data_IF_968636470666
#
_entry.id   IF_968636470666
#
_cell.length_a   1.000
_cell.length_b   1.000
_cell.length_c   1.000
_cell.angle_alpha   90.00
_cell.angle_beta   90.00
_cell.angle_gamma   90.00
#
_symmetry.space_group_name_H-M   'P 1'
#
loop_
_entity.id
_entity.type
_entity.pdbx_description
1 polymer ?
#
# COMPACT_ATOMS: atom_id res chain seq x y z
N UNK A 1 -3.15 20.49 -3.11
CA UNK A 1 -4.75 19.82 -3.18
C UNK A 1 -6.03 20.98 -3.52
N UNK A 2 -6.88 20.11 -3.92
CA UNK A 2 -7.95 20.96 -3.70
C UNK A 2 -9.32 20.29 -2.92
N UNK A 3 -10.02 20.57 -2.21
CA UNK A 3 -10.96 20.22 -1.01
C UNK A 3 -12.51 20.95 -2.04
N UNK A 4 -13.47 20.51 -1.72
CA UNK A 4 -14.75 21.60 -1.81
C UNK A 4 -15.54 20.60 -0.96
N UNK A 5 -16.49 21.58 -0.13
CA UNK A 5 -17.34 20.80 0.62
C UNK A 5 -18.21 20.02 -0.46
N UNK A 6 -19.23 18.95 0.26
CA UNK A 6 -19.94 18.07 -0.63
C UNK A 6 -21.10 18.79 -0.15
N UNK A 7 -21.14 20.27 0.34
CA UNK A 7 -22.15 21.08 0.36
C UNK A 7 -22.92 21.76 -0.50
N UNK A 8 -21.58 22.25 -1.62
CA UNK A 8 -21.44 22.76 -2.35
C UNK A 8 -22.12 22.17 -4.31
N UNK A 9 -22.14 20.44 -3.71
CA UNK A 9 -22.86 19.85 -4.57
C UNK A 9 -24.45 19.36 -4.12
N UNK A 10 -25.04 19.85 -3.07
CA UNK A 10 -26.06 19.77 -2.60
C UNK A 10 -27.62 19.44 -3.83
N UNK A 11 -27.41 18.28 -4.06
CA UNK A 11 -28.19 17.58 -5.48
C UNK A 11 -27.57 16.43 -6.16
N UNK A 12 -26.43 16.00 -6.14
CA UNK A 12 -26.20 15.28 -7.62
C UNK A 12 -25.78 14.05 -7.05
N UNK A 13 -25.79 13.57 -5.92
CA UNK A 13 -25.37 12.01 -5.54
C UNK A 13 -26.55 11.82 -4.43
N UNK A 14 -27.43 11.43 -4.79
CA UNK A 14 -28.44 10.99 -3.99
C UNK A 14 -28.50 9.11 -3.07
N UNK A 15 -27.54 8.75 -3.86
CA UNK A 15 -26.57 7.50 -3.32
C UNK A 15 -25.89 7.53 -2.87
N UNK A 16 -25.11 8.46 -1.73
CA UNK A 16 -24.29 8.60 -0.93
C UNK A 16 -24.47 9.63 0.13
N UNK A 17 -25.29 9.00 0.96
CA UNK A 17 -26.13 9.87 2.04
C UNK A 17 -25.07 10.20 2.96
N UNK A 18 -23.71 9.95 3.55
CA UNK A 18 -22.86 10.39 4.18
C UNK A 18 -21.97 11.36 3.47
N UNK A 19 -21.53 11.70 2.47
CA UNK A 19 -20.76 11.88 2.02
C UNK A 19 -20.65 13.49 1.79
N UNK A 20 -19.77 13.94 2.96
CA UNK A 20 -19.43 14.68 3.11
C UNK A 20 -17.93 15.90 2.97
N UNK A 21 -17.15 15.39 2.18
CA UNK A 21 -15.84 15.76 1.54
C UNK A 21 -15.95 15.43 -0.15
N UNK A 22 -15.57 16.25 -1.03
CA UNK A 22 -15.20 15.67 -2.12
C UNK A 22 -13.42 16.47 -2.46
N UNK A 23 -12.77 15.52 -2.56
CA UNK A 23 -11.37 16.19 -2.84
C UNK A 23 -11.04 15.57 -4.32
N UNK A 24 -10.17 16.86 -4.99
CA UNK A 24 -9.17 16.59 -5.93
C UNK A 24 -7.92 17.02 -5.72
N UNK A 25 -7.10 15.50 -5.91
CA UNK A 25 -5.61 16.06 -6.17
C UNK A 25 -5.11 15.93 -7.47
N UNK A 26 -3.75 16.66 -8.03
CA UNK A 26 -3.14 16.78 -8.94
C UNK A 26 -2.35 16.23 -9.12
N UNK A 27 -1.67 15.01 -9.72
CA UNK A 27 -0.07 14.58 -9.81
C UNK A 27 0.44 15.14 -11.12
N UNK A 28 1.51 15.42 -11.38
CA UNK A 28 2.39 16.24 -12.17
C UNK A 28 2.92 14.74 -12.16
N UNK A 29 4.12 14.13 -13.55
CA UNK A 29 4.77 13.09 -14.09
C UNK A 29 5.70 14.00 -15.06
N UNK A 30 6.44 13.88 -14.71
CA UNK A 30 7.70 13.96 -16.17
C UNK A 30 9.00 13.03 -16.26
N UNK A 31 8.61 12.63 -17.11
CA UNK A 31 9.52 11.34 -17.25
C UNK A 31 10.81 11.91 -18.54
N UNK A 32 11.78 11.38 -18.23
CA UNK A 32 13.06 11.92 -18.89
C UNK A 32 12.77 11.77 -20.60
N UNK A 33 12.31 12.14 -21.43
CA UNK A 33 12.09 12.26 -22.95
C UNK A 33 10.46 12.24 -23.72
N UNK A 34 9.38 12.58 -22.50
CA UNK A 34 8.21 12.69 -22.88
C UNK A 34 8.18 13.67 -22.11
N UNK A 35 6.82 14.41 -22.69
CA UNK A 35 5.81 15.45 -22.50
C UNK A 35 4.92 15.38 -20.68
N UNK A 36 5.03 16.15 -20.05
CA UNK A 36 4.81 16.05 -18.69
C UNK A 36 3.29 15.66 -18.84
N UNK A 37 3.04 14.28 -17.93
CA UNK A 37 1.64 14.20 -17.87
C UNK A 37 0.90 14.65 -16.43
N UNK A 38 -0.21 15.15 -16.22
CA UNK A 38 -1.47 15.50 -15.45
C UNK A 38 -2.08 14.41 -15.30
N UNK A 39 -2.43 14.28 -13.60
CA UNK A 39 -3.28 13.17 -13.17
C UNK A 39 -4.08 14.02 -11.78
N UNK A 40 -5.53 13.60 -12.83
CA UNK A 40 -6.52 14.18 -11.91
C UNK A 40 -7.26 12.84 -11.26
N UNK A 41 -7.21 12.84 -9.78
CA UNK A 41 -7.38 11.97 -8.94
C UNK A 41 -8.63 12.60 -8.06
N UNK A 42 -10.04 11.99 -8.03
CA UNK A 42 -11.42 12.81 -7.32
C UNK A 42 -11.57 11.53 -6.40
N UNK A 43 -11.36 12.24 -4.91
CA UNK A 43 -11.63 11.51 -3.54
C UNK A 43 -12.97 11.90 -3.04
N UNK A 44 -13.70 10.61 -2.48
CA UNK A 44 -14.90 11.09 -1.59
C UNK A 44 -14.67 10.65 -0.59
N UNK A 45 -15.35 11.28 1.02
CA UNK A 45 -14.76 11.11 2.84
C UNK A 45 -16.47 11.51 3.23
N UNK A 46 -16.32 10.56 3.92
CA UNK A 46 -17.90 11.01 4.80
C UNK A 46 -17.10 11.37 5.94
N UNK A 47 -15.94 11.95 5.86
CA UNK A 47 -15.60 12.68 7.18
C UNK A 47 -15.61 14.31 6.25
N UNK A 48 -15.67 15.11 7.00
CA UNK A 48 -14.86 16.43 7.14
C UNK A 48 -13.78 16.52 6.80
N UNK A 49 -12.87 17.16 5.96
CA UNK A 49 -11.71 16.97 5.74
C UNK A 49 -10.85 18.76 5.72
N UNK A 50 -10.04 19.04 6.07
CA UNK A 50 -9.31 20.03 5.06
C UNK A 50 -8.50 19.79 4.40
N UNK A 51 -8.44 20.59 3.25
CA UNK A 51 -6.97 20.64 2.22
C UNK A 51 -5.96 19.53 2.72
N UNK A 52 -5.49 20.35 3.84
CA UNK A 52 -4.18 19.25 4.45
C UNK A 52 -4.10 18.13 4.81
N UNK A 53 -5.07 18.12 5.30
CA UNK A 53 -5.83 16.67 5.39
C UNK A 53 -6.41 15.34 5.01
N UNK A 54 -6.49 15.99 3.96
CA UNK A 54 -7.28 15.39 2.74
C UNK A 54 -5.83 14.98 1.90
N UNK A 55 -4.94 16.07 1.84
CA UNK A 55 -3.40 15.85 1.64
C UNK A 55 -2.65 14.46 1.69
N UNK A 56 -2.72 14.79 2.91
CA UNK A 56 -2.01 13.86 4.06
C UNK A 56 -2.34 12.42 4.12
N UNK A 57 -3.65 11.98 3.93
CA UNK A 57 -4.89 10.94 3.96
C UNK A 57 -4.06 10.01 2.35
N UNK A 58 -4.45 11.03 1.38
CA UNK A 58 -4.04 10.55 0.09
C UNK A 58 -2.54 10.38 -0.07
N UNK A 59 -1.85 11.28 0.24
CA UNK A 59 0.07 10.29 0.77
C UNK A 59 -0.21 8.95 1.65
N UNK A 60 -0.64 9.13 2.76
CA UNK A 60 -0.74 8.20 3.34
C UNK A 60 -0.94 7.02 2.81
N UNK A 61 -2.18 7.02 1.64
CA UNK A 61 -2.67 5.97 1.40
C UNK A 61 -1.53 5.27 0.18
N UNK A 62 -1.11 6.54 -0.27
CA UNK A 62 -0.22 6.04 -2.00
C UNK A 62 1.21 5.35 -1.04
N UNK A 63 1.41 5.88 0.27
CA UNK A 63 2.75 5.45 0.67
C UNK A 63 2.25 3.92 0.96
N UNK A 64 1.41 3.59 1.37
CA UNK A 64 0.74 2.02 1.98
C UNK A 64 0.79 1.29 0.21
N UNK A 65 0.11 1.88 -0.58
CA UNK A 65 0.49 0.63 -2.06
C UNK A 65 1.92 0.90 -2.55
N UNK A 66 2.38 1.69 -2.66
CA UNK A 66 3.73 1.78 -2.74
C UNK A 66 5.05 0.80 -1.78
N UNK A 67 4.78 0.98 -1.06
CA UNK A 67 5.54 0.18 0.03
C UNK A 67 4.97 -1.67 0.44
N UNK A 68 4.15 -1.50 0.33
CA UNK A 68 3.08 -2.75 0.11
C UNK A 68 2.56 -3.38 -0.77
N UNK A 69 1.63 -3.08 -1.35
CA UNK A 69 0.98 -3.54 -2.82
C UNK A 69 1.97 -3.99 -3.70
N UNK A 70 2.95 -2.91 -4.21
CA UNK A 70 4.08 -3.24 -5.35
C UNK A 70 4.51 -4.16 -4.82
N UNK A 71 5.09 -4.28 -3.34
CA UNK A 71 6.02 -5.35 -3.13
C UNK A 71 5.62 -6.70 -3.43
N UNK A 72 4.48 -6.65 -2.86
CA UNK A 72 3.65 -8.27 -2.95
C UNK A 72 3.15 -8.70 -4.05
N UNK A 73 2.98 -7.66 -5.19
CA UNK A 73 2.30 -7.63 -6.65
C UNK A 73 3.75 -7.96 -7.26
N UNK A 74 4.98 -7.16 -7.55
CA UNK A 74 5.83 -7.42 -8.10
C UNK A 74 6.73 -8.17 -7.48
N UNK A 75 7.11 -8.58 -6.11
CA UNK A 75 8.59 -8.86 -5.59
C UNK A 75 7.70 -10.67 -4.91
N UNK A 76 6.36 -10.42 -4.77
CA UNK A 76 6.18 -12.34 -4.61
C UNK A 76 4.96 -12.53 -5.38
N UNK A 77 4.94 -11.95 -6.31
CA UNK A 77 3.75 -12.22 -7.58
C UNK A 77 2.25 -12.89 -6.69
N UNK A 78 1.69 -12.02 -6.12
CA UNK A 78 0.64 -11.89 -5.74
C UNK A 78 -0.54 -12.18 -7.03
N UNK A 79 -0.45 -11.06 -7.76
CA UNK A 79 -1.59 -11.48 -9.00
C UNK A 79 -1.23 -12.44 -9.86
N UNK A 80 -0.18 -13.10 -9.79
CA UNK A 80 0.00 -14.36 -10.84
C UNK A 80 -0.42 -14.91 -10.09
N UNK A 81 -0.82 -15.56 -9.04
CA UNK A 81 -1.58 -16.19 -8.42
C UNK A 81 -2.94 -17.44 -8.36
N UNK A 82 -2.93 -18.40 -9.05
CA UNK A 82 -4.13 -18.77 -9.64
C UNK A 82 -4.69 -19.90 -8.44
N UNK A 83 -4.64 -19.22 -6.99
CA UNK A 83 -5.50 -19.60 -6.02
C UNK A 83 -6.58 -19.73 -5.39
N UNK A 84 -7.52 -20.50 -6.39
CA UNK A 84 -8.88 -20.15 -6.16
C UNK A 84 -10.05 -20.41 -4.97
N UNK A 85 -9.32 -21.68 -4.45
CA UNK A 85 -10.22 -22.56 -3.71
C UNK A 85 -10.03 -21.65 -2.15
N UNK A 86 -11.18 -21.92 -1.86
CA UNK A 86 -11.90 -21.79 -0.66
C UNK A 86 -10.98 -20.71 0.51
N UNK A 87 -10.41 -20.97 1.40
CA UNK A 87 -9.50 -19.78 2.48
C UNK A 87 -8.31 -19.47 2.17
N UNK A 88 -7.92 -20.05 1.12
CA UNK A 88 -6.38 -20.25 0.62
C UNK A 88 -5.79 -18.96 -0.28
N UNK A 89 -6.25 -18.46 -1.11
CA UNK A 89 -5.99 -16.78 -1.53
C UNK A 89 -5.94 -15.94 -0.18
N UNK A 90 -6.99 -16.36 0.81
CA UNK A 90 -6.61 -15.32 2.08
C UNK A 90 -5.37 -15.66 2.89
N UNK A 91 -5.36 -16.91 3.16
CA UNK A 91 -4.19 -17.58 4.69
C UNK A 91 -2.86 -16.93 3.34
N UNK A 92 -3.07 -17.40 2.49
CA UNK A 92 -1.32 -17.16 1.83
C UNK A 92 -1.10 -15.63 1.30
N UNK A 93 -1.81 -14.64 1.14
CA UNK A 93 -1.76 -13.45 1.63
C UNK A 93 -1.65 -13.05 2.72
N UNK A 94 -1.93 -13.59 3.91
CA UNK A 94 -1.93 -13.39 5.00
C UNK A 94 -0.24 -13.65 5.68
N UNK A 95 0.25 -15.09 5.05
CA UNK A 95 1.55 -15.55 4.95
C UNK A 95 2.71 -14.68 4.45
N UNK A 96 1.97 -13.91 2.92
CA UNK A 96 2.87 -12.76 2.39
C UNK A 96 3.04 -11.67 3.32
N UNK A 97 1.78 -11.15 3.83
CA UNK A 97 2.45 -10.10 4.89
C UNK A 97 3.45 -10.35 5.99
N UNK A 98 3.27 -11.43 6.74
CA UNK A 98 4.16 -11.58 7.58
C UNK A 98 5.47 -12.19 7.22
N UNK A 99 5.72 -12.58 6.22
CA UNK A 99 7.18 -12.92 5.62
C UNK A 99 7.63 -11.55 4.94
N UNK A 100 6.91 -10.73 4.20
CA UNK A 100 7.41 -9.19 4.08
C UNK A 100 7.69 -8.68 5.26
N UNK A 101 6.58 -8.36 6.12
CA UNK A 101 7.57 -7.81 7.49
C UNK A 101 8.35 -7.80 7.94
N UNK A 102 8.56 -9.72 7.93
CA UNK A 102 9.73 -10.32 8.75
C UNK A 102 11.35 -9.80 8.13
N UNK A 103 11.44 -9.73 6.48
CA UNK A 103 11.93 -9.61 5.41
C UNK A 103 12.56 -7.79 5.73
N UNK A 104 11.45 -7.43 6.54
CA UNK A 104 11.58 -5.60 6.34
C UNK A 104 12.57 -5.21 7.59
N UNK A 105 11.96 -6.52 8.70
CA UNK A 105 12.56 -6.23 10.03
C UNK A 105 14.31 -6.62 10.30
N UNK A 106 14.66 -7.60 9.10
CA UNK A 106 15.98 -8.08 9.07
C UNK A 106 16.73 -7.13 8.98
N UNK A 107 18.20 -6.49 9.14
CA UNK A 107 18.91 -5.55 9.36
C UNK A 107 19.98 -5.54 8.23
N UNK A 108 19.91 -6.04 7.34
CA UNK A 108 21.00 -6.90 5.74
C UNK A 108 20.51 -5.36 4.84
N UNK A 109 21.33 -5.00 4.45
CA UNK A 109 21.17 -3.50 3.33
C UNK A 109 20.93 -4.52 2.00
N UNK A 110 20.18 -4.83 1.82
CA UNK A 110 19.51 -5.53 0.78
C UNK A 110 18.37 -5.37 0.09
N UNK A 111 17.88 -5.50 -0.91
CA UNK A 111 16.28 -5.08 -1.42
C UNK A 111 15.77 -6.53 -1.17
N UNK A 112 14.71 -6.27 -0.56
CA UNK A 112 13.74 -7.49 -0.58
C UNK A 112 13.67 -8.29 -1.32
N UNK A 113 13.94 -8.36 -2.89
CA UNK A 113 13.83 -9.61 -3.80
C UNK A 113 15.44 -10.28 -3.10
N UNK A 114 16.28 -9.60 -3.16
CA UNK A 114 17.63 -10.02 -2.77
C UNK A 114 17.35 -10.90 -1.46
N UNK A 115 16.44 -10.38 -0.26
CA UNK A 115 17.09 -10.94 0.92
C UNK A 115 16.20 -12.26 0.72
N UNK A 116 14.96 -12.48 0.25
CA UNK A 116 14.09 -13.36 -0.20
C UNK A 116 15.26 -14.22 -0.86
N UNK A 117 15.75 -14.05 -2.34
CA UNK A 117 16.74 -15.33 -2.78
C UNK A 117 17.88 -15.29 -1.78
N UNK A 118 18.71 -14.70 -0.89
CA UNK A 118 19.34 -15.00 -0.16
C UNK A 118 19.18 -16.16 1.41
N UNK A 119 17.77 -15.92 1.58
CA UNK A 119 17.44 -16.61 2.72
C UNK A 119 16.65 -18.09 1.66
N UNK A 120 16.60 -18.19 0.48
CA UNK A 120 15.95 -19.30 -0.08
C UNK A 120 17.59 -20.47 -0.52
N UNK A 121 18.28 -19.51 -0.46
CA UNK A 121 19.78 -20.04 -0.33
C UNK A 121 20.56 -20.51 0.00
N UNK A 122 20.35 -19.94 1.70
CA UNK A 122 21.69 -20.09 2.68
C UNK A 122 20.51 -20.42 4.22
N UNK A 123 20.17 -21.19 4.97
CA UNK A 123 19.55 -21.17 6.34
C UNK A 123 20.03 -20.99 6.80
N UNK A 124 21.15 -20.38 7.17
CA UNK A 124 21.45 -19.04 8.41
C UNK A 124 20.97 -17.93 8.44
N UNK A 125 20.78 -17.20 7.00
CA UNK A 125 20.20 -16.11 6.63
C UNK A 125 18.74 -16.15 7.27
N UNK A 126 18.11 -17.69 6.53
CA UNK A 126 16.77 -17.91 7.03
C UNK A 126 16.31 -17.52 8.29
N UNK A 127 17.19 -18.22 9.01
CA UNK A 127 16.89 -17.98 10.36
C UNK A 127 17.42 -17.00 11.32
N UNK A 128 18.27 -15.90 10.80
CA UNK A 128 18.30 -14.71 11.08
C UNK A 128 16.78 -14.09 10.75
N UNK A 129 16.14 -14.16 9.69
CA UNK A 129 15.38 -12.95 8.86
C UNK A 129 13.75 -13.56 10.24
N UNK A 130 13.63 -14.94 10.37
CA UNK A 130 13.07 -15.65 11.52
C UNK A 130 12.91 -14.87 12.40
N UNK A 131 14.12 -14.98 13.37
CA UNK A 131 14.66 -14.17 14.80
C UNK A 131 14.48 -12.94 14.60
N UNK A 132 14.19 -12.16 13.64
CA UNK A 132 14.09 -10.67 13.24
C UNK A 132 12.45 -10.70 13.26
N UNK A 133 11.78 -11.18 12.73
CA UNK A 133 10.48 -11.39 12.73
C UNK A 133 9.94 -11.88 14.07
N UNK A 134 10.51 -13.04 14.70
CA UNK A 134 9.83 -13.53 15.95
C UNK A 134 10.22 -12.40 17.38
N UNK A 135 11.62 -11.71 17.32
CA UNK A 135 11.74 -10.95 18.69
C UNK A 135 10.71 -10.03 18.59
N UNK A 136 9.77 -9.63 17.60
CA UNK A 136 8.44 -8.84 17.82
C UNK A 136 7.28 -9.14 18.86
N UNK A 137 7.42 -10.35 18.87
CA UNK A 137 6.40 -11.30 19.46
C UNK A 137 6.47 -11.51 20.95
N UNK A 138 7.61 -11.48 21.41
CA UNK A 138 8.15 -11.20 22.44
C UNK A 138 7.56 -10.72 23.82
N UNK A 139 6.57 -9.78 23.09
CA UNK A 139 6.15 -8.69 23.92
C UNK A 139 4.87 -8.82 24.58
N UNK A 140 4.38 -10.49 24.75
CA UNK A 140 3.26 -10.38 25.45
C UNK A 140 3.46 -11.89 26.27
#
# INVERSE_FOLDING_TARGET
SHVISADLLNGDFPEWPELKTLGVTIGYRQEKGKLPSLEYRYYISSAELTEEKLAQAVRSHWRIENNLHWVLDAIFHEDDCQIYRENAAENIAILRRIALNMLKQEKTKLSIRMKRKRAWMRIQFLEQVLQAGFSNLNVI
#
